data_IF_773321600023
#
_entry.id   IF_773321600023
#
_cell.length_a   1.000
_cell.length_b   1.000
_cell.length_c   1.000
_cell.angle_alpha   90.00
_cell.angle_beta   90.00
_cell.angle_gamma   90.00
#
_symmetry.space_group_name_H-M   'P 1'
#
loop_
_entity.id
_entity.type
_entity.pdbx_description
1 polymer ?
#
# COMPACT_ATOMS: atom_id res chain seq x y z
N UNK A 1 -6.93 27.44 -7.82
CA UNK A 1 -5.85 27.01 -9.12
C UNK A 1 -6.22 25.64 -8.91
N UNK A 2 -5.72 24.68 -10.36
CA UNK A 2 -6.93 23.56 -10.52
C UNK A 2 -5.01 22.54 -9.87
N UNK A 3 -6.04 21.62 -9.31
CA UNK A 3 -4.83 20.62 -8.76
C UNK A 3 -4.68 21.21 -6.89
N UNK A 4 -4.71 21.99 -6.77
CA UNK A 4 -3.75 22.74 -5.76
C UNK A 4 -4.09 21.66 -4.62
N UNK A 5 -2.90 21.53 -3.41
CA UNK A 5 -2.79 20.46 -2.50
C UNK A 5 -2.62 21.38 -1.29
N UNK A 6 -3.69 21.48 -0.20
CA UNK A 6 -3.26 21.92 1.07
C UNK A 6 -2.48 20.77 1.82
N UNK A 7 -0.92 20.10 2.05
CA UNK A 7 -0.49 19.57 2.55
C UNK A 7 -0.82 20.39 4.32
N UNK A 8 -1.29 19.32 5.62
CA UNK A 8 -1.98 19.82 6.65
C UNK A 8 -1.07 18.92 7.84
N UNK A 9 -0.63 19.31 8.50
CA UNK A 9 0.56 18.83 9.33
C UNK A 9 -0.03 19.27 10.68
N UNK A 10 -0.13 18.14 11.76
CA UNK A 10 -0.94 18.36 13.19
C UNK A 10 0.18 17.39 13.80
N UNK A 11 0.48 18.32 15.42
CA UNK A 11 1.50 17.98 15.88
C UNK A 11 1.20 18.16 17.23
N UNK A 12 1.78 17.39 18.26
CA UNK A 12 1.71 17.97 19.95
C UNK A 12 2.80 16.96 20.34
N UNK A 13 3.63 17.64 20.88
CA UNK A 13 4.53 17.37 21.92
C UNK A 13 5.43 16.60 21.09
N UNK A 14 5.94 16.39 19.56
CA UNK A 14 6.95 15.50 19.24
C UNK A 14 8.11 16.38 18.43
N UNK A 15 9.01 16.92 19.06
CA UNK A 15 10.10 17.67 18.59
C UNK A 15 11.35 16.19 18.04
N UNK A 16 10.90 14.90 18.09
CA UNK A 16 12.03 14.40 18.06
C UNK A 16 11.63 13.57 16.60
N UNK A 17 10.44 14.09 15.62
CA UNK A 17 9.85 13.67 14.48
C UNK A 17 9.44 14.44 13.26
N UNK A 18 8.98 15.62 13.92
CA UNK A 18 8.47 16.86 13.39
C UNK A 18 9.38 17.46 12.06
N UNK A 19 10.72 17.48 12.24
CA UNK A 19 11.64 17.85 11.41
C UNK A 19 11.67 17.00 9.47
N UNK A 20 11.40 15.99 10.23
CA UNK A 20 11.57 14.74 9.11
C UNK A 20 10.37 15.06 8.51
N UNK A 21 9.09 15.35 8.55
CA UNK A 21 7.25 15.39 8.06
C UNK A 21 7.92 16.77 7.51
N UNK A 22 7.99 17.81 8.38
CA UNK A 22 8.62 19.24 7.48
C UNK A 22 9.15 19.25 6.26
N UNK A 23 10.70 18.48 6.43
CA UNK A 23 10.85 18.22 4.84
C UNK A 23 10.62 17.41 3.84
N UNK A 24 9.85 16.44 4.12
CA UNK A 24 9.11 15.55 3.57
C UNK A 24 8.23 16.49 2.74
N UNK A 25 7.57 16.80 3.22
CA UNK A 25 6.21 17.77 2.83
C UNK A 25 6.50 19.09 1.87
N UNK A 26 7.79 19.83 2.38
CA UNK A 26 8.78 20.47 1.68
C UNK A 26 9.15 20.44 0.38
N UNK A 27 10.24 19.03 0.53
CA UNK A 27 10.72 18.19 -0.46
C UNK A 27 9.95 17.68 -1.45
N UNK A 28 8.57 17.89 -1.54
CA UNK A 28 7.42 17.52 -2.79
C UNK A 28 8.21 18.23 -3.99
N UNK A 29 8.36 17.67 -5.32
CA UNK A 29 8.18 18.12 -6.44
C UNK A 29 7.38 18.98 -7.14
N UNK A 30 6.19 18.62 -6.45
CA UNK A 30 5.06 19.28 -6.83
C UNK A 30 4.67 20.25 -6.37
N UNK A 31 4.64 21.32 -7.78
CA UNK A 31 4.66 23.09 -7.07
C UNK A 31 3.68 23.70 -6.29
N UNK A 32 1.99 23.22 -7.38
CA UNK A 32 0.62 23.65 -6.91
C UNK A 32 0.96 22.95 -5.54
N UNK A 33 1.38 23.76 -4.13
CA UNK A 33 0.62 23.14 -3.04
C UNK A 33 1.52 24.01 -1.90
N UNK A 34 0.42 24.05 -0.82
CA UNK A 34 0.78 24.70 0.18
C UNK A 34 0.88 23.92 1.54
N UNK A 35 1.48 24.20 2.76
CA UNK A 35 1.82 23.60 3.61
C UNK A 35 1.40 24.50 4.97
N UNK A 36 0.56 23.83 5.84
CA UNK A 36 -0.13 24.26 7.20
C UNK A 36 0.18 23.32 8.41
N UNK A 37 0.85 24.14 9.13
CA UNK A 37 1.02 23.42 10.42
C UNK A 37 0.19 24.34 11.44
N UNK A 38 -0.47 22.78 12.49
CA UNK A 38 -1.00 23.18 13.47
C UNK A 38 -0.65 22.44 14.67
N UNK A 39 0.17 23.15 15.48
CA UNK A 39 0.75 22.60 16.83
C UNK A 39 -0.52 22.69 18.15
N UNK A 40 -0.28 21.81 18.64
CA UNK A 40 -1.61 21.55 20.50
C UNK A 40 -0.78 22.54 20.95
N UNK A 41 -0.24 23.43 21.26
CA UNK A 41 0.45 23.99 21.93
C UNK A 41 1.85 23.44 23.45
N UNK A 42 2.45 22.54 21.96
CA UNK A 42 3.67 22.15 22.20
C UNK A 42 4.48 22.70 23.31
N UNK A 43 5.39 21.80 24.25
CA UNK A 43 6.18 22.24 25.02
C UNK A 43 7.84 21.70 25.09
N UNK A 44 8.15 20.82 24.49
CA UNK A 44 8.96 19.71 23.76
C UNK A 44 10.14 20.38 23.39
N UNK A 45 9.95 21.42 22.46
CA UNK A 45 10.70 21.83 21.77
C UNK A 45 10.64 21.54 19.66
N UNK A 46 9.09 21.22 19.76
CA UNK A 46 8.63 21.35 18.68
C UNK A 46 8.25 22.71 17.88
N UNK A 47 7.86 23.59 18.82
CA UNK A 47 7.86 24.67 17.97
C UNK A 47 8.83 25.70 17.78
N UNK A 48 10.05 25.38 18.68
CA UNK A 48 11.54 25.73 17.90
C UNK A 48 11.88 25.23 16.38
N UNK A 49 11.77 23.96 16.63
CA UNK A 49 12.04 23.12 15.54
C UNK A 49 11.25 23.42 14.67
N UNK A 50 9.59 23.66 14.42
CA UNK A 50 8.48 24.77 13.75
C UNK A 50 9.13 26.34 13.13
N UNK A 51 9.41 26.80 13.96
CA UNK A 51 10.16 28.33 13.90
C UNK A 51 11.37 28.41 13.24
N UNK A 52 12.24 27.17 13.00
CA UNK A 52 13.02 27.15 11.63
C UNK A 52 12.85 27.08 10.31
N UNK A 53 11.36 26.82 9.83
CA UNK A 53 10.99 26.75 8.50
C UNK A 53 10.28 27.74 8.42
N UNK A 54 9.06 28.48 9.32
CA UNK A 54 8.61 29.46 9.26
C UNK A 54 8.53 30.25 7.96
N UNK A 55 9.29 30.25 7.72
CA UNK A 55 9.25 31.43 5.87
C UNK A 55 8.71 30.80 4.37
N UNK A 56 8.75 29.32 5.10
CA UNK A 56 8.39 27.80 4.08
C UNK A 56 6.92 27.45 4.51
N UNK A 57 6.26 28.33 5.43
CA UNK A 57 5.15 27.50 6.01
C UNK A 57 3.75 28.36 5.37
N UNK A 58 3.04 28.16 4.51
CA UNK A 58 1.84 29.30 4.68
C UNK A 58 0.91 29.76 5.47
N UNK A 59 1.02 28.73 6.56
CA UNK A 59 0.07 28.48 8.27
C UNK A 59 0.42 27.87 8.86
N UNK A 60 1.01 28.52 9.84
CA UNK A 60 1.30 27.98 11.16
C UNK A 60 0.71 28.77 12.21
N UNK A 61 -0.27 27.85 13.43
CA UNK A 61 -0.54 28.02 14.80
C UNK A 61 -0.10 27.05 15.74
N UNK A 62 0.41 27.65 17.16
CA UNK A 62 0.57 26.81 18.16
C UNK A 62 -0.48 27.36 19.39
N UNK A 63 -1.36 26.75 19.60
CA UNK A 63 -2.84 26.68 20.73
C UNK A 63 -3.24 25.59 20.93
N UNK A 64 -3.59 25.76 22.77
CA UNK A 64 -4.42 24.45 22.95
C UNK A 64 -5.52 23.63 21.54
N UNK A 65 -5.55 22.41 21.57
CA UNK A 65 -6.46 21.98 21.20
C UNK A 65 -7.39 20.94 21.84
N UNK A 66 -8.48 20.46 21.34
CA UNK A 66 -9.31 19.50 22.68
C UNK A 66 -8.63 18.12 21.56
N UNK A 67 -7.79 17.78 20.65
CA UNK A 67 -7.24 16.54 20.31
C UNK A 67 -6.95 16.34 18.76
N UNK A 68 -6.02 15.48 17.90
CA UNK A 68 -5.67 15.68 17.02
C UNK A 68 -6.55 16.22 16.06
N UNK A 69 -7.87 15.81 16.20
CA UNK A 69 -9.06 15.71 14.93
C UNK A 69 -9.51 17.28 15.44
N UNK A 70 -9.43 17.78 15.98
CA UNK A 70 -9.81 19.15 16.26
C UNK A 70 -8.60 20.14 15.69
N UNK A 71 -7.59 19.80 15.55
CA UNK A 71 -6.37 20.13 15.32
C UNK A 71 -6.52 20.04 13.57
N UNK A 72 -6.84 18.74 12.89
CA UNK A 72 -6.87 18.55 11.77
C UNK A 72 -8.29 19.51 11.20
N UNK A 73 -9.48 19.87 11.84
CA UNK A 73 -10.32 20.29 11.73
C UNK A 73 -10.05 21.90 11.38
N UNK A 74 -9.47 22.49 12.55
CA UNK A 74 -8.87 23.90 12.51
C UNK A 74 -7.70 24.39 10.99
N UNK A 75 -6.71 22.97 10.77
CA UNK A 75 -6.22 23.04 9.56
C UNK A 75 -6.83 23.17 8.13
N UNK A 76 -7.77 22.18 8.41
CA UNK A 76 -9.01 22.83 7.13
C UNK A 76 -9.62 23.83 6.97
N UNK A 77 -9.69 24.55 7.69
CA UNK A 77 -10.47 25.95 7.55
C UNK A 77 -9.25 26.90 6.95
N UNK A 78 -8.22 26.48 7.28
CA UNK A 78 -7.29 27.53 6.06
C UNK A 78 -6.71 27.00 5.02
N UNK A 79 -7.64 25.64 4.61
CA UNK A 79 -7.13 25.19 3.15
C UNK A 79 -7.37 25.90 1.99
N UNK A 80 -6.71 26.51 1.33
CA UNK A 80 -6.99 27.10 -0.13
C UNK A 80 -6.55 26.52 -0.97
N UNK A 81 -5.96 25.33 -0.76
CA UNK A 81 -6.35 24.30 -2.06
C UNK A 81 -7.31 23.54 -2.57
N UNK A 82 -7.45 22.77 -3.70
CA UNK A 82 -8.94 22.29 -4.06
C UNK A 82 -8.74 20.90 -3.12
N UNK A 83 -7.46 20.46 -3.10
CA UNK A 83 -7.15 18.92 -2.88
C UNK A 83 -6.94 19.16 -1.34
N UNK A 84 -7.18 18.56 0.27
CA UNK A 84 -6.45 18.64 1.74
C UNK A 84 -5.60 17.11 1.17
N UNK A 85 -4.41 17.12 1.85
CA UNK A 85 -4.06 15.75 2.48
C UNK A 85 -3.73 16.27 3.87
N UNK A 86 -3.53 14.98 4.91
CA UNK A 86 -3.23 15.34 6.19
C UNK A 86 -1.56 14.14 6.30
N UNK A 87 -0.90 15.30 6.67
CA UNK A 87 0.44 14.20 7.06
C UNK A 87 0.78 14.55 8.16
N UNK A 88 0.33 13.52 8.89
CA UNK A 88 0.49 13.57 10.53
C UNK A 88 2.40 13.38 11.09
N UNK A 89 3.00 14.77 11.98
CA UNK A 89 4.01 14.28 12.96
C UNK A 89 4.61 12.84 13.13
N UNK A 90 5.12 12.19 12.34
CA UNK A 90 5.94 11.81 12.66
C UNK A 90 5.68 10.44 11.06
N UNK A 91 4.89 10.86 10.25
CA UNK A 91 4.89 10.59 8.73
C UNK A 91 5.47 11.28 8.22
N UNK A 92 6.04 10.32 6.35
CA UNK A 92 6.90 11.23 5.62
C UNK A 92 5.83 10.51 4.46
N UNK A 93 5.79 11.48 3.19
CA UNK A 93 5.98 10.82 1.87
C UNK A 93 6.85 10.08 1.53
N UNK A 94 5.91 8.44 0.61
CA UNK A 94 6.85 7.83 -0.12
C UNK A 94 8.16 8.14 -0.61
N UNK A 95 7.90 9.24 -1.57
CA UNK A 95 9.13 9.79 -2.30
C UNK A 95 8.77 10.80 -2.54
N UNK A 96 9.79 11.85 -2.89
CA UNK A 96 9.97 13.17 -3.80
C UNK A 96 9.01 13.59 -4.59
N UNK A 97 8.12 12.48 -4.97
CA UNK A 97 7.44 12.54 -5.83
C UNK A 97 6.09 12.16 -6.13
N UNK A 98 6.10 11.87 -4.64
CA UNK A 98 4.66 11.26 -4.41
C UNK A 98 3.00 12.10 -4.67
N UNK A 99 3.58 13.04 -4.17
CA UNK A 99 2.01 13.92 -4.44
C UNK A 99 2.02 14.01 -5.92
N UNK A 100 2.51 14.51 -7.03
CA UNK A 100 2.53 14.55 -8.20
C UNK A 100 2.13 12.71 -9.06
N UNK A 101 2.80 11.83 -8.35
CA UNK A 101 2.46 10.89 -9.15
C UNK A 101 0.61 10.24 -8.43
N UNK A 102 0.49 11.09 -7.33
CA UNK A 102 -0.72 10.66 -7.01
C UNK A 102 -2.14 11.40 -7.87
N UNK A 103 -1.66 12.60 -8.03
CA UNK A 103 -2.80 13.72 -8.97
C UNK A 103 -3.01 13.21 -10.12
N UNK A 104 -1.36 12.66 -10.98
CA UNK A 104 -1.57 11.88 -12.25
C UNK A 104 -2.39 10.81 -12.02
N UNK A 105 -1.65 9.85 -11.48
CA UNK A 105 -3.09 8.51 -11.52
C UNK A 105 -4.32 8.41 -10.69
N UNK A 106 -4.83 9.72 -10.15
CA UNK A 106 -5.59 9.19 -9.28
C UNK A 106 -6.92 9.76 -9.90
N UNK A 107 -6.84 9.92 -10.98
CA UNK A 107 -8.03 10.81 -11.89
C UNK A 107 -8.68 11.90 -11.56
N UNK A 108 -7.82 13.33 -10.79
CA UNK A 108 -8.41 13.85 -10.10
C UNK A 108 -9.49 14.87 -10.54
N UNK A 109 -9.26 14.63 -12.11
CA UNK A 109 -11.07 15.49 -12.71
C UNK A 109 -12.42 14.63 -12.51
N UNK A 110 -12.07 13.66 -12.33
CA UNK A 110 -13.65 12.27 -11.80
C UNK A 110 -13.36 12.55 -10.27
N UNK A 111 -12.63 12.65 -9.82
CA UNK A 111 -12.60 11.72 -8.05
C UNK A 111 -13.22 13.15 -7.22
N UNK A 112 -13.38 12.96 -6.31
CA UNK A 112 -13.92 13.23 -4.51
C UNK A 112 -13.28 12.83 -3.95
N UNK A 113 -12.65 11.57 -3.44
CA UNK A 113 -11.59 11.30 -3.17
C UNK A 113 -10.81 10.27 -3.37
N UNK A 114 -9.02 10.90 -3.72
CA UNK A 114 -8.38 9.77 -3.82
C UNK A 114 -7.11 9.10 -3.39
N UNK A 115 -7.23 8.01 -2.93
CA UNK A 115 -6.78 7.17 -2.07
C UNK A 115 -5.58 6.26 -2.91
N UNK A 116 -4.01 6.18 -2.12
CA UNK A 116 -3.51 5.48 -2.76
C UNK A 116 -2.33 4.72 -1.36
N UNK A 117 -2.03 3.43 -1.67
CA UNK A 117 -0.70 2.35 -0.73
C UNK A 117 0.06 3.52 0.01
N UNK A 118 1.01 2.91 1.05
CA UNK A 118 1.37 3.25 1.98
C UNK A 118 2.75 2.16 2.24
N UNK A 119 3.49 2.55 3.00
CA UNK A 119 4.66 2.35 3.67
C UNK A 119 4.46 2.22 5.23
N UNK A 120 4.23 0.73 5.71
CA UNK A 120 4.56 0.73 7.45
C UNK A 120 5.80 1.24 7.76
N UNK A 121 6.43 1.59 8.93
CA UNK A 121 7.81 1.16 9.17
C UNK A 121 7.59 0.24 10.92
N UNK A 122 8.60 -0.52 11.23
CA UNK A 122 8.33 -1.02 12.62
C UNK A 122 9.57 -1.42 13.00
N UNK A 123 9.62 -0.32 13.89
CA UNK A 123 10.96 -0.23 14.24
C UNK A 123 12.22 0.06 13.20
N UNK A 124 13.21 -0.58 12.59
CA UNK A 124 13.58 -0.22 11.62
C UNK A 124 13.17 -0.89 10.25
N UNK A 125 12.09 -1.65 10.17
CA UNK A 125 12.04 -2.29 9.38
C UNK A 125 10.91 -2.19 8.42
N UNK A 126 10.87 -1.65 7.34
CA UNK A 126 9.80 -1.60 6.41
C UNK A 126 8.62 -2.31 5.46
N UNK A 127 7.11 -1.74 5.63
CA UNK A 127 6.36 -3.35 4.70
C UNK A 127 5.39 -2.28 3.98
N UNK A 128 5.24 -2.89 2.62
CA UNK A 128 4.50 -1.93 1.91
C UNK A 128 2.78 -2.47 1.98
N UNK A 129 2.15 -1.69 1.85
CA UNK A 129 0.61 -1.95 1.97
C UNK A 129 0.10 -1.58 0.93
N UNK A 130 -1.07 -2.28 0.09
CA UNK A 130 -1.33 -1.84 -0.99
C UNK A 130 -2.74 -2.10 -0.56
N UNK A 131 -3.59 -0.85 -1.11
CA UNK A 131 -5.18 -0.62 -1.09
C UNK A 131 -5.70 -1.36 -2.28
N UNK A 132 -6.91 -2.09 -1.61
CA UNK A 132 -7.75 -2.54 -2.76
C UNK A 132 -8.70 -1.36 -4.10
N UNK A 133 -8.41 -1.78 -5.12
CA UNK A 133 -9.31 -0.75 -5.90
C UNK A 133 -10.75 -0.83 -5.85
N UNK A 134 -11.38 -1.86 -5.25
CA UNK A 134 -13.22 -1.87 -5.23
C UNK A 134 -13.48 -0.87 -3.39
N UNK A 135 -13.94 0.16 -3.91
CA UNK A 135 -14.14 1.21 -2.46
C UNK A 135 -15.41 0.90 -1.86
N UNK A 136 -16.13 0.26 -2.48
CA UNK A 136 -17.30 -0.84 -1.92
C UNK A 136 -17.01 -1.32 -0.69
N UNK A 137 -16.03 -1.90 -0.28
CA UNK A 137 -15.31 -2.56 0.63
C UNK A 137 -15.41 -1.74 2.09
N UNK A 138 -15.23 0.10 1.74
CA UNK A 138 -15.63 0.71 2.92
C UNK A 138 -17.10 0.59 3.74
N UNK A 139 -18.17 -0.23 3.38
CA UNK A 139 -18.81 -0.41 4.05
C UNK A 139 -19.12 -1.20 4.89
N UNK A 140 -17.41 -2.05 5.29
CA UNK A 140 -16.93 -3.01 5.78
C UNK A 140 -16.36 -2.32 7.45
N UNK A 141 -15.00 -2.17 6.46
CA UNK A 141 -13.79 -1.63 7.34
C UNK A 141 -13.02 -0.43 6.38
N UNK A 142 -11.81 0.27 6.92
CA UNK A 142 -11.06 1.02 5.96
C UNK A 142 -10.01 0.60 5.22
N UNK A 143 -10.13 0.67 4.04
CA UNK A 143 -9.41 0.35 2.96
C UNK A 143 -8.35 1.14 2.54
N UNK A 144 -7.68 2.23 3.83
CA UNK A 144 -6.73 2.69 3.08
C UNK A 144 -6.51 3.67 4.38
N UNK A 145 -5.09 4.02 4.51
CA UNK A 145 -4.93 5.01 5.71
C UNK A 145 -4.57 6.40 5.24
N UNK A 146 -5.83 7.13 5.93
CA UNK A 146 -6.30 8.49 6.01
C UNK A 146 -5.00 9.64 5.45
N UNK A 147 -3.74 9.52 5.90
CA UNK A 147 -2.81 10.55 5.24
C UNK A 147 -2.32 9.59 3.99
N UNK A 148 -3.03 8.98 3.59
CA UNK A 148 -2.56 8.04 2.17
C UNK A 148 -3.76 8.32 1.21
N UNK A 149 -4.16 9.81 1.37
CA UNK A 149 -5.79 10.09 0.70
C UNK A 149 -5.47 11.99 0.44
N UNK A 150 -5.84 11.95 -0.62
CA UNK A 150 -6.34 13.41 -0.70
C UNK A 150 -7.88 13.49 -0.97
N UNK A 151 -8.39 14.65 -0.29
CA UNK A 151 -9.75 14.32 0.05
C UNK A 151 -10.30 15.92 -0.75
N UNK A 152 -11.25 16.48 -1.33
CA UNK A 152 -11.53 17.60 -2.16
C UNK A 152 -11.64 18.35 -0.83
N UNK A 153 -11.31 19.57 -0.63
CA UNK A 153 -11.67 20.69 0.56
C UNK A 153 -12.97 21.04 1.03
N UNK A 154 -13.36 21.25 -0.40
CA UNK A 154 -15.23 21.31 -0.20
C UNK A 154 -15.79 20.42 0.66
N UNK A 155 -15.39 19.24 0.67
CA UNK A 155 -16.07 17.81 1.09
C UNK A 155 -15.29 17.06 2.48
N UNK A 156 -14.49 17.75 2.65
CA UNK A 156 -13.63 17.90 4.30
C UNK A 156 -14.07 19.19 5.10
N UNK A 157 -14.55 20.33 4.64
CA UNK A 157 -15.36 21.48 5.13
C UNK A 157 -16.76 20.86 5.60
N UNK A 158 -17.48 20.30 4.39
CA UNK A 158 -18.74 19.80 4.66
C UNK A 158 -19.15 18.88 5.52
N UNK A 159 -18.15 17.71 5.34
CA UNK A 159 -17.91 16.93 6.77
C UNK A 159 -16.58 16.75 7.16
N UNK A 160 -16.58 17.43 8.29
CA UNK A 160 -15.60 17.59 8.64
C UNK A 160 -15.51 16.69 10.03
N UNK A 161 -14.16 16.25 10.93
CA UNK A 161 -13.90 14.91 12.17
C UNK A 161 -15.14 15.25 13.12
N UNK A 162 -16.01 14.46 13.06
CA UNK A 162 -16.84 14.70 14.48
C UNK A 162 -16.41 14.65 15.94
N UNK A 163 -15.92 15.48 16.36
CA UNK A 163 -14.85 15.59 17.87
C UNK A 163 -15.95 15.43 19.12
N UNK A 164 -17.22 15.25 18.66
CA UNK A 164 -18.25 15.00 19.73
C UNK A 164 -18.27 13.61 19.91
N UNK A 165 -17.80 12.91 18.70
CA UNK A 165 -17.94 11.48 18.81
C UNK A 165 -15.88 10.77 19.15
N UNK A 166 -15.27 11.67 19.67
CA UNK A 166 -14.26 11.22 20.08
C UNK A 166 -14.48 10.29 21.57
N UNK A 167 -15.31 10.41 22.02
CA UNK A 167 -15.10 9.70 23.32
C UNK A 167 -15.54 7.77 22.60
N UNK A 168 -16.35 8.21 21.63
CA UNK A 168 -17.18 6.48 21.06
C UNK A 168 -16.37 5.82 20.11
N UNK A 169 -15.41 6.87 19.37
CA UNK A 169 -14.49 6.14 18.48
C UNK A 169 -13.52 6.49 18.33
N UNK A 170 -12.46 7.32 19.33
CA UNK A 170 -11.44 7.19 19.46
C UNK A 170 -10.08 7.56 18.12
N UNK A 171 -9.22 6.87 17.52
CA UNK A 171 -8.81 6.71 16.78
C UNK A 171 -9.44 6.47 15.49
N UNK A 172 -10.60 6.20 15.59
CA UNK A 172 -11.36 5.88 14.38
C UNK A 172 -12.26 6.51 13.91
N UNK A 173 -11.74 8.32 14.35
CA UNK A 173 -13.08 9.30 13.84
C UNK A 173 -12.37 9.26 11.98
N UNK A 174 -11.14 9.19 12.02
CA UNK A 174 -10.50 9.20 10.65
C UNK A 174 -11.61 8.26 9.42
N UNK A 175 -11.62 7.04 10.47
CA UNK A 175 -12.49 6.09 9.36
C UNK A 175 -14.34 6.25 9.47
N UNK A 176 -14.55 7.36 10.92
CA UNK A 176 -15.79 7.66 10.12
C UNK A 176 -16.31 8.86 9.05
N UNK A 177 -15.48 9.98 9.07
CA UNK A 177 -15.27 10.35 8.07
C UNK A 177 -15.25 10.32 6.78
N UNK A 178 -14.35 9.24 6.78
CA UNK A 178 -14.22 8.37 4.80
C UNK A 178 -15.63 7.44 4.87
N UNK A 179 -16.17 7.09 5.99
CA UNK A 179 -17.73 6.26 5.47
C UNK A 179 -18.14 7.04 5.89
N UNK A 180 -18.56 8.29 6.49
CA UNK A 180 -19.77 9.37 5.86
C UNK A 180 -19.53 9.82 4.50
N UNK A 181 -18.03 10.11 3.93
CA UNK A 181 -17.79 10.69 2.51
C UNK A 181 -18.74 9.32 1.58
N UNK A 182 -18.08 7.86 1.51
CA UNK A 182 -18.54 6.86 0.90
C UNK A 182 -20.03 6.94 0.98
N UNK A 183 -20.74 7.10 2.23
CA UNK A 183 -22.60 7.35 2.25
C UNK A 183 -22.97 8.20 1.56
N UNK A 184 -22.43 9.69 1.70
CA UNK A 184 -22.93 10.70 0.53
C UNK A 184 -22.78 10.20 -1.02
N UNK A 185 -21.86 8.80 -1.11
CA UNK A 185 -22.11 8.99 -2.40
C UNK A 185 -20.61 8.89 -3.59
N UNK A 186 -19.85 10.27 -3.07
CA UNK A 186 -18.68 10.31 -3.02
C UNK A 186 -17.81 9.41 -4.10
N UNK A 187 -16.87 9.92 -5.08
CA UNK A 187 -16.42 9.10 -5.98
C UNK A 187 -14.98 8.53 -5.66
N UNK A 188 -14.61 7.43 -4.86
CA UNK A 188 -13.29 7.02 -4.58
C UNK A 188 -12.40 6.67 -5.57
N UNK A 189 -11.35 7.61 -5.95
CA UNK A 189 -10.30 6.87 -6.99
C UNK A 189 -8.84 6.55 -6.49
N UNK A 190 -8.87 5.17 -6.76
CA UNK A 190 -7.19 4.65 -6.41
C UNK A 190 -6.19 5.19 -7.45
N UNK A 191 -5.19 5.91 -6.87
CA UNK A 191 -4.06 6.03 -7.87
C UNK A 191 -2.96 4.62 -7.13
N UNK A 192 -2.54 4.05 -8.30
CA UNK A 192 -1.79 3.15 -8.32
C UNK A 192 -0.46 3.43 -8.26
N UNK A 193 -0.11 4.01 -6.80
CA UNK A 193 1.33 4.67 -6.25
C UNK A 193 1.04 4.60 -4.63
N UNK A 194 2.74 4.84 -4.40
CA UNK A 194 2.59 4.94 -2.65
C UNK A 194 2.28 6.33 -2.53
N UNK A 195 1.87 6.82 -1.37
CA UNK A 195 1.69 8.03 -0.92
C UNK A 195 2.61 8.54 0.28
N UNK A 196 2.17 7.65 1.26
CA UNK A 196 2.50 7.89 2.75
C UNK A 196 3.75 6.81 3.10
N UNK A 197 4.54 7.18 4.01
CA UNK A 197 5.20 6.50 4.75
C UNK A 197 4.65 6.62 6.37
N UNK A 198 4.63 5.68 7.74
CA UNK A 198 3.60 6.10 8.76
C UNK A 198 4.33 4.61 9.88
N UNK A 199 4.81 4.99 10.69
CA UNK A 199 5.55 4.27 11.61
C UNK A 199 3.85 3.90 12.77
N UNK A 200 4.56 2.21 13.13
CA UNK A 200 3.88 1.53 13.64
C UNK A 200 3.19 2.16 15.53
N UNK A 201 4.50 3.10 15.65
CA UNK A 201 4.49 2.90 17.23
C UNK A 201 2.94 3.85 17.66
N UNK A 202 2.22 4.24 16.58
CA UNK A 202 1.21 5.43 16.88
C UNK A 202 -0.23 4.35 17.83
N UNK A 203 -1.44 5.50 18.71
CA UNK A 203 -2.00 4.77 19.42
C UNK A 203 -2.95 4.35 18.89
N UNK A 204 -2.99 3.81 17.47
CA UNK A 204 -4.21 3.04 16.72
C UNK A 204 -3.69 1.46 16.91
N UNK A 205 -3.00 0.59 17.39
CA UNK A 205 -2.34 -0.26 17.11
C UNK A 205 -3.14 -1.46 18.09
N UNK A 206 -4.62 -1.43 18.31
CA UNK A 206 -5.32 -1.97 18.76
C UNK A 206 -5.91 -2.91 18.17
N UNK A 207 -5.92 -4.20 17.68
CA UNK A 207 -6.86 -4.92 16.72
C UNK A 207 -8.22 -5.51 17.16
N UNK A 208 -8.79 -5.39 18.89
CA UNK A 208 -10.14 -6.04 18.99
C UNK A 208 -10.59 -4.36 19.21
N UNK A 209 -10.00 -3.40 19.97
CA UNK A 209 -10.43 -2.01 19.70
C UNK A 209 -10.99 -1.49 18.27
N UNK A 210 -9.99 -1.47 17.38
CA UNK A 210 -10.13 -1.50 15.70
C UNK A 210 -11.54 -2.19 15.06
N UNK A 211 -11.44 -2.99 15.33
CA UNK A 211 -13.22 -3.96 14.86
C UNK A 211 -14.23 -3.71 15.63
N UNK A 212 -13.85 -3.16 17.05
CA UNK A 212 -15.06 -2.70 17.66
C UNK A 212 -15.74 -1.34 17.00
N UNK A 213 -14.24 -0.54 16.62
CA UNK A 213 -15.10 0.93 16.09
C UNK A 213 -15.51 1.01 14.98
N UNK A 214 -14.60 0.39 14.30
CA UNK A 214 -15.61 -0.10 12.60
C UNK A 214 -16.86 -0.57 13.31
N UNK A 215 -17.47 -1.61 13.45
CA UNK A 215 -18.57 -2.02 13.53
C UNK A 215 -19.52 -0.75 14.21
N UNK A 216 -19.12 -0.14 14.72
CA UNK A 216 -19.90 0.68 15.81
C UNK A 216 -20.64 2.01 14.65
N UNK A 217 -19.41 2.36 13.28
CA UNK A 217 -19.36 3.47 12.74
C UNK A 217 -20.30 2.42 11.57
N UNK A 218 -20.03 1.30 10.76
CA UNK A 218 -20.87 0.53 9.86
C UNK A 218 -21.69 0.53 10.29
N UNK A 219 -22.03 0.17 11.44
CA UNK A 219 -23.84 -0.61 12.02
C UNK A 219 -25.29 0.26 11.51
N UNK A 220 -24.25 1.82 11.70
CA UNK A 220 -25.55 2.82 12.22
C UNK A 220 -26.03 3.44 10.65
N UNK A 221 -24.76 3.32 8.80
CA UNK A 221 -25.33 3.37 7.68
C UNK A 221 -25.61 2.17 7.03
N UNK A 222 -24.99 0.61 7.26
CA UNK A 222 -24.60 -0.30 6.58
C UNK A 222 -25.69 -1.32 6.82
N UNK A 223 -25.65 -2.86 6.51
CA UNK A 223 -26.42 -3.43 6.83
C UNK A 223 -26.15 -4.73 7.96
N UNK A 224 -26.96 -4.30 9.10
CA UNK A 224 -26.65 -4.38 10.26
C UNK A 224 -26.38 -5.96 10.29
N UNK A 225 -26.92 -6.89 9.50
CA UNK A 225 -26.36 -8.13 9.44
C UNK A 225 -25.07 -8.58 9.00
N UNK A 226 -24.89 -8.07 7.48
CA UNK A 226 -23.56 -8.09 6.94
C UNK A 226 -22.60 -7.31 7.73
N UNK A 227 -22.39 -6.39 8.63
CA UNK A 227 -21.42 -5.79 9.83
C UNK A 227 -21.34 -6.89 10.54
N UNK A 228 -22.41 -7.28 11.47
CA UNK A 228 -22.82 -8.10 12.66
C UNK A 228 -21.52 -9.55 12.11
N UNK A 229 -22.23 -10.29 11.06
CA UNK A 229 -21.05 -11.26 10.85
C UNK A 229 -19.87 -10.88 10.38
N UNK A 230 -19.57 -9.35 9.88
CA UNK A 230 -18.12 -9.14 9.62
C UNK A 230 -17.58 -9.08 11.19
N UNK A 231 -17.89 -8.30 11.82
CA UNK A 231 -17.79 -8.07 13.41
C UNK A 231 -17.10 -9.57 13.91
N UNK A 232 -18.20 -10.48 14.17
CA UNK A 232 -18.32 -11.59 14.68
C UNK A 232 -17.04 -12.47 14.05
N UNK A 233 -16.77 -12.47 12.65
CA UNK A 233 -15.51 -13.66 12.19
C UNK A 233 -14.41 -12.54 12.31
N UNK A 234 -14.15 -11.22 12.37
CA UNK A 234 -13.01 -10.79 12.57
C UNK A 234 -12.78 -11.02 13.78
N UNK A 235 -13.50 -11.42 14.86
CA UNK A 235 -13.17 -11.28 16.19
C UNK A 235 -12.91 -12.70 16.60
N UNK A 236 -13.40 -14.19 15.86
CA UNK A 236 -13.05 -15.28 15.85
C UNK A 236 -11.56 -15.39 15.39
N UNK A 237 -11.56 -14.81 13.87
CA UNK A 237 -10.11 -14.67 13.86
C UNK A 237 -9.16 -14.38 14.09
N UNK A 238 -9.27 -12.98 15.02
CA UNK A 238 -8.16 -12.76 15.67
C UNK A 238 -7.79 -13.08 16.38
N UNK A 239 -8.72 -13.90 17.78
CA UNK A 239 -8.88 -15.29 18.59
C UNK A 239 -7.83 -16.33 18.03
N UNK A 240 -8.45 -16.70 17.11
CA UNK A 240 -7.94 -17.86 16.67
C UNK A 240 -6.41 -17.36 15.83
N UNK A 241 -6.11 -16.49 15.38
CA UNK A 241 -4.50 -15.47 15.26
C UNK A 241 -3.57 -15.29 16.25
N UNK A 242 -4.32 -15.39 17.50
CA UNK A 242 -3.69 -15.61 18.82
C UNK A 242 -2.94 -16.85 19.49
N UNK A 243 -3.65 -17.95 19.02
CA UNK A 243 -3.69 -19.13 19.16
C UNK A 243 -2.51 -19.43 18.28
N UNK A 244 -1.37 -20.85 19.13
CA UNK A 244 -0.47 -21.58 18.59
C UNK A 244 -0.72 -22.60 17.40
N UNK A 245 -1.89 -23.00 17.58
CA UNK A 245 -2.37 -24.15 16.58
C UNK A 245 -2.39 -23.82 15.43
N UNK A 246 -3.05 -22.87 15.60
CA UNK A 246 -3.74 -21.77 14.22
C UNK A 246 -2.38 -21.09 13.62
N UNK A 247 -1.68 -20.93 14.71
CA UNK A 247 -0.30 -20.16 14.07
C UNK A 247 0.22 -21.13 13.16
N UNK A 248 0.89 -22.46 14.02
CA UNK A 248 1.30 -24.25 13.17
C UNK A 248 0.78 -24.29 11.91
N UNK A 249 -0.81 -24.52 12.18
CA UNK A 249 -1.17 -25.06 11.06
C UNK A 249 -1.09 -24.24 9.85
N UNK A 250 -1.11 -22.59 10.10
CA UNK A 250 -0.65 -21.61 9.49
C UNK A 250 0.45 -21.91 8.36
N UNK A 251 1.26 -21.99 9.17
CA UNK A 251 2.88 -22.22 8.98
C UNK A 251 2.85 -23.34 8.27
N UNK A 252 2.25 -24.53 8.53
CA UNK A 252 2.19 -25.71 7.43
C UNK A 252 1.46 -26.17 6.32
N UNK A 253 0.11 -24.87 6.02
CA UNK A 253 -0.48 -24.70 4.87
C UNK A 253 0.67 -23.75 4.03
N UNK A 254 1.34 -22.90 4.47
CA UNK A 254 1.54 -21.55 3.91
C UNK A 254 3.11 -21.69 3.27
N UNK A 255 3.79 -22.45 4.16
CA UNK A 255 5.39 -22.73 3.89
C UNK A 255 5.43 -24.69 3.68
N UNK A 256 5.16 -25.24 4.47
CA UNK A 256 5.56 -26.73 3.94
C UNK A 256 4.31 -26.98 2.98
N UNK A 257 3.10 -27.39 3.10
CA UNK A 257 2.27 -27.34 1.94
C UNK A 257 2.62 -26.69 0.74
N UNK A 258 2.99 -25.57 0.56
CA UNK A 258 3.02 -25.43 -0.83
C UNK A 258 4.54 -25.26 -1.49
N UNK A 259 5.54 -25.41 -0.59
CA UNK A 259 6.86 -25.63 -0.81
C UNK A 259 7.60 -27.06 -0.83
N UNK A 260 6.72 -28.07 -0.15
CA UNK A 260 7.83 -29.22 0.06
C UNK A 260 6.56 -30.59 -0.43
N UNK A 261 5.30 -30.11 -0.35
CA UNK A 261 4.13 -30.88 -0.90
C UNK A 261 3.47 -30.85 -2.19
N UNK A 262 2.99 -29.62 -2.91
CA UNK A 262 2.50 -29.55 -3.73
C UNK A 262 3.64 -29.30 -4.68
N UNK A 263 4.94 -29.17 -4.86
CA UNK A 263 6.06 -28.95 -5.91
C UNK A 263 6.51 -30.33 -6.72
N UNK A 264 5.73 -31.10 -5.77
CA UNK A 264 5.95 -32.74 -6.23
C UNK A 264 4.65 -33.25 -6.56
N UNK A 265 3.48 -32.86 -6.68
CA UNK A 265 2.26 -33.39 -7.62
C UNK A 265 2.32 -32.85 -8.86
N UNK A 266 2.21 -33.64 -9.78
CA UNK A 266 2.28 -32.95 -11.25
C UNK A 266 1.14 -32.55 -12.30
N UNK A 267 0.00 -32.45 -11.62
CA UNK A 267 -1.79 -32.15 -11.85
C UNK A 267 -1.64 -30.91 -11.52
N UNK A 268 -1.64 -30.12 -12.49
CA UNK A 268 -2.23 -28.46 -11.78
C UNK A 268 -3.14 -28.72 -11.55
N UNK A 269 -4.55 -29.01 -12.29
CA UNK A 269 -5.80 -29.35 -11.53
C UNK A 269 -5.91 -29.62 -9.84
N UNK A 270 -5.66 -30.28 -9.76
CA UNK A 270 -5.21 -30.77 -8.41
C UNK A 270 -4.41 -29.51 -7.10
N UNK A 271 -3.08 -28.82 -7.79
CA UNK A 271 -2.25 -28.20 -7.10
C UNK A 271 -3.20 -26.95 -6.66
N UNK A 272 -4.10 -26.26 -7.82
CA UNK A 272 -4.49 -25.24 -8.41
C UNK A 272 -5.51 -25.36 -7.06
N UNK A 273 -6.11 -25.81 -6.44
CA UNK A 273 -7.33 -25.45 -5.29
C UNK A 273 -6.48 -24.91 -3.62
N UNK A 274 -5.44 -26.21 -3.78
CA UNK A 274 -4.16 -25.86 -2.96
C UNK A 274 -3.89 -24.78 -2.69
N UNK A 275 -3.21 -24.03 -3.76
CA UNK A 275 -2.69 -23.29 -3.45
C UNK A 275 -3.31 -21.66 -3.55
N UNK A 276 -5.04 -22.05 -3.79
CA UNK A 276 -6.11 -20.96 -2.90
C UNK A 276 -6.14 -20.99 -1.62
N UNK A 277 -6.06 -22.14 -1.15
CA UNK A 277 -6.51 -22.28 -0.09
C UNK A 277 -5.17 -21.67 1.24
N UNK A 278 -4.13 -21.47 0.34
CA UNK A 278 -2.83 -20.79 0.84
C UNK A 278 -2.64 -19.39 0.72
N UNK A 279 -4.01 -18.97 -0.10
CA UNK A 279 -4.52 -17.79 -0.58
C UNK A 279 -3.68 -16.83 -1.32
N UNK A 280 -3.25 -17.67 -2.43
CA UNK A 280 -2.26 -17.45 -3.43
C UNK A 280 -3.67 -16.96 -4.85
N UNK A 281 -3.21 -15.79 -5.10
CA UNK A 281 -4.69 -15.11 -5.89
C UNK A 281 -3.92 -15.62 -7.63
N UNK A 282 -4.70 -16.68 -8.29
CA UNK A 282 -4.31 -16.56 -9.30
C UNK A 282 -5.29 -16.65 -10.61
N UNK A 283 -5.55 -15.76 -11.56
CA UNK A 283 -6.02 -16.29 -12.63
C UNK A 283 -6.59 -17.21 -13.31
N UNK A 284 -7.17 -17.05 -14.43
CA UNK A 284 -8.01 -17.47 -15.46
C UNK A 284 -6.89 -18.42 -16.39
N UNK A 285 -6.63 -19.35 -16.49
CA UNK A 285 -5.75 -20.08 -17.25
C UNK A 285 -4.35 -20.12 -17.44
N UNK A 286 -4.01 -19.61 -16.50
CA UNK A 286 -2.43 -19.54 -15.29
C UNK A 286 -1.93 -20.53 -14.57
N UNK A 287 -0.41 -21.15 -14.97
CA UNK A 287 -0.06 -22.16 -14.27
C UNK A 287 0.83 -21.82 -13.66
N UNK A 288 1.18 -22.77 -12.32
CA UNK A 288 2.93 -22.47 -12.31
C UNK A 288 3.20 -23.73 -12.54
N UNK A 289 4.62 -24.43 -13.05
CA UNK A 289 5.10 -25.56 -12.93
C UNK A 289 5.49 -25.98 -11.52
N UNK A 290 6.11 -27.17 -11.81
CA UNK A 290 6.23 -27.84 -9.99
C UNK A 290 7.80 -27.18 -10.12
N UNK A 291 8.06 -27.45 -8.91
CA UNK A 291 9.46 -26.71 -8.22
C UNK A 291 9.49 -25.25 -8.18
N UNK A 292 9.12 -24.98 -8.30
CA UNK A 292 9.02 -23.30 -7.49
C UNK A 292 8.85 -23.36 -6.22
N UNK A 293 9.43 -22.44 -5.19
CA UNK A 293 9.47 -22.33 -4.13
C UNK A 293 8.98 -20.90 -3.88
N UNK A 294 8.47 -20.56 -3.26
CA UNK A 294 7.10 -19.16 -2.94
C UNK A 294 7.29 -19.33 -1.45
N UNK A 295 7.60 -17.59 -0.91
CA UNK A 295 7.77 -17.60 0.06
C UNK A 295 6.42 -16.62 0.56
N UNK A 296 5.45 -16.66 1.66
CA UNK A 296 4.26 -15.92 1.69
C UNK A 296 3.28 -15.62 0.59
N UNK A 297 2.85 -17.18 0.05
CA UNK A 297 2.37 -17.44 -1.00
C UNK A 297 0.64 -16.34 -0.87
N UNK A 298 0.46 -15.96 0.02
CA UNK A 298 -0.86 -15.25 0.30
C UNK A 298 -0.47 -13.83 0.06
N UNK A 299 0.26 -13.48 -0.59
CA UNK A 299 1.10 -11.66 -0.80
C UNK A 299 1.14 -11.95 -2.16
N UNK A 300 1.29 -13.18 -3.19
CA UNK A 300 1.44 -13.50 -4.67
C UNK A 300 0.03 -13.02 -5.10
N UNK A 301 -0.09 -12.40 -6.15
CA UNK A 301 -1.27 -12.16 -7.51
C UNK A 301 -0.61 -12.07 -8.76
N UNK A 302 -1.44 -13.41 -9.38
CA UNK A 302 -1.41 -13.18 -10.48
C UNK A 302 -2.30 -13.08 -12.12
N UNK A 303 -1.79 -13.01 -12.38
CA UNK A 303 -2.85 -12.47 -13.50
C UNK A 303 -3.32 -13.67 -14.43
N UNK A 304 -4.18 -13.51 -16.04
CA UNK A 304 -4.63 -13.96 -16.07
C UNK A 304 -3.77 -14.87 -17.46
N UNK A 305 -3.86 -15.80 -18.02
CA UNK A 305 -2.91 -16.66 -19.06
C UNK A 305 -1.21 -15.90 -18.73
N UNK A 306 -0.90 -16.36 -17.57
CA UNK A 306 0.48 -16.02 -17.02
C UNK A 306 1.26 -17.03 -16.81
N UNK A 307 1.93 -17.87 -16.88
CA UNK A 307 3.25 -18.56 -16.75
C UNK A 307 3.81 -18.60 -15.94
N UNK A 308 4.40 -19.38 -14.74
CA UNK A 308 5.95 -19.34 -14.03
C UNK A 308 6.14 -20.80 -13.86
N UNK A 309 7.46 -20.81 -15.14
CA UNK A 309 8.07 -22.31 -15.51
C UNK A 309 8.97 -22.70 -14.36
N UNK A 310 9.78 -24.08 -14.08
CA UNK A 310 10.13 -24.96 -13.07
C UNK A 310 11.15 -23.49 -12.70
N UNK A 311 11.91 -23.87 -10.99
CA UNK A 311 12.61 -23.37 -10.66
C UNK A 311 12.60 -22.07 -10.05
N UNK A 312 11.24 -21.54 -10.25
CA UNK A 312 10.96 -20.38 -10.10
C UNK A 312 10.92 -19.84 -8.85
N UNK A 313 11.60 -18.93 -8.03
CA UNK A 313 11.68 -18.42 -6.44
C UNK A 313 11.06 -17.46 -6.32
N UNK A 314 9.98 -17.05 -5.57
CA UNK A 314 9.16 -15.94 -5.18
C UNK A 314 9.10 -15.47 -3.82
N UNK A 315 9.73 -14.76 -3.10
CA UNK A 315 9.97 -13.95 -2.39
C UNK A 315 8.65 -12.82 -2.05
N UNK A 316 7.97 -13.09 -1.69
CA UNK A 316 6.71 -12.48 -1.48
C UNK A 316 6.38 -11.49 -0.24
N UNK A 317 7.59 -11.11 0.58
CA UNK A 317 7.62 -11.01 2.03
C UNK A 317 6.74 -9.39 2.01
N UNK A 318 7.21 -8.46 0.62
CA UNK A 318 6.70 -7.49 0.04
C UNK A 318 5.84 -7.29 -0.56
N UNK A 319 5.42 -8.64 -0.99
CA UNK A 319 4.14 -8.67 -1.79
C UNK A 319 4.76 -8.67 -3.31
N UNK A 320 3.57 -9.59 -4.46
CA UNK A 320 4.37 -10.04 -5.67
C UNK A 320 3.19 -9.79 -6.52
N UNK A 321 2.67 -8.63 -7.08
CA UNK A 321 1.77 -8.47 -8.64
C UNK A 321 2.31 -8.71 -9.98
N UNK A 322 1.85 -10.01 -10.33
CA UNK A 322 2.43 -10.53 -11.85
C UNK A 322 0.76 -10.16 -12.73
N UNK A 323 1.26 -9.35 -13.95
CA UNK A 323 -0.02 -8.99 -14.47
C UNK A 323 -0.71 -10.35 -15.60
N UNK A 324 -0.88 -9.93 -16.52
CA UNK A 324 -1.72 -10.72 -17.84
C UNK A 324 -0.43 -11.09 -18.69
N UNK A 325 -0.66 -12.24 -19.47
CA UNK A 325 0.27 -12.30 -20.50
C UNK A 325 1.44 -12.41 -20.07
N UNK A 326 1.76 -12.52 -18.65
CA UNK A 326 3.46 -12.42 -18.27
C UNK A 326 3.95 -14.04 -18.54
N UNK A 327 5.09 -14.50 -19.21
CA UNK A 327 6.14 -15.06 -19.26
C UNK A 327 7.15 -15.26 -18.05
N UNK A 328 7.15 -16.29 -16.92
CA UNK A 328 7.99 -16.11 -16.07
C UNK A 328 9.09 -17.47 -17.08
N UNK A 329 10.42 -17.59 -17.34
CA UNK A 329 11.12 -18.57 -17.99
C UNK A 329 11.87 -19.20 -16.76
N UNK A 330 12.42 -20.64 -17.11
CA UNK A 330 12.83 -21.09 -16.20
C UNK A 330 14.06 -20.23 -15.15
N UNK A 331 14.42 -20.72 -13.65
CA UNK A 331 15.12 -20.25 -12.39
C UNK A 331 14.71 -18.53 -12.29
N UNK A 332 13.95 -18.02 -12.83
CA UNK A 332 13.36 -16.73 -12.28
C UNK A 332 13.65 -16.57 -10.79
N UNK A 333 13.62 -15.35 -10.61
CA UNK A 333 13.89 -14.46 -9.12
C UNK A 333 13.00 -13.44 -8.37
N UNK A 334 12.43 -13.76 -7.86
CA UNK A 334 11.24 -12.10 -7.37
C UNK A 334 11.88 -12.40 -6.71
N UNK A 335 12.24 -11.10 -5.70
CA UNK A 335 12.77 -10.94 -4.34
C UNK A 335 12.77 -9.96 -3.81
N UNK A 336 11.67 -9.83 -2.96
CA UNK A 336 11.45 -8.83 -2.27
C UNK A 336 11.57 -8.19 -1.11
N UNK A 337 12.35 -9.24 -0.69
CA UNK A 337 13.20 -8.86 1.00
C UNK A 337 14.63 -8.82 0.80
N UNK A 338 14.95 -7.36 1.28
CA UNK A 338 16.34 -7.46 1.29
C UNK A 338 16.59 -6.35 3.13
N UNK A 339 17.87 -5.79 2.93
CA UNK A 339 18.22 -5.42 4.31
C UNK A 339 18.76 -3.97 3.80
N UNK A 340 18.55 -3.12 5.09
CA UNK A 340 19.80 -1.50 4.40
C UNK A 340 20.49 -1.57 4.43
N UNK A 341 21.41 -1.41 3.85
CA UNK A 341 22.91 -1.77 3.33
C UNK A 341 22.98 -0.81 4.61
N UNK A 342 22.57 0.65 4.70
CA UNK A 342 23.08 1.59 5.45
C UNK A 342 22.91 1.61 6.74
N UNK A 343 21.92 0.60 7.21
CA UNK A 343 21.50 0.42 8.86
C UNK A 343 22.36 -0.09 9.64
N UNK A 344 22.91 0.60 10.17
CA UNK A 344 24.04 -0.06 11.38
C UNK A 344 23.83 -1.72 12.40
N UNK A 345 22.20 -1.52 12.21
CA UNK A 345 21.66 -3.26 12.79
C UNK A 345 20.78 -3.52 12.06
N UNK A 346 21.06 -3.74 10.52
CA UNK A 346 20.76 -4.65 9.55
C UNK A 346 19.30 -5.04 9.44
N UNK A 347 18.27 -3.74 9.52
CA UNK A 347 16.92 -3.56 9.31
C UNK A 347 16.60 -3.83 7.63
N UNK A 348 15.34 -5.25 8.26
CA UNK A 348 14.85 -5.56 6.70
C UNK A 348 14.12 -4.46 6.01
N UNK A 349 13.86 -4.49 4.81
CA UNK A 349 13.21 -3.93 3.81
C UNK A 349 12.27 -5.02 2.96
N UNK A 350 10.77 -4.46 2.90
CA UNK A 350 10.03 -5.49 2.14
C UNK A 350 9.25 -3.95 1.18
N UNK A 351 9.82 -4.09 0.10
CA UNK A 351 8.84 -3.36 -0.84
C UNK A 351 8.66 -4.66 -1.85
N UNK A 352 7.58 -3.97 -2.53
CA UNK A 352 6.70 -4.74 -3.28
C UNK A 352 7.36 -4.83 -5.11
N UNK A 353 6.65 -5.98 -5.89
CA UNK A 353 7.79 -6.03 -6.78
C UNK A 353 6.00 -5.99 -7.58
N UNK A 354 6.16 -5.18 -9.12
CA UNK A 354 4.68 -5.12 -9.78
C UNK A 354 5.38 -5.74 -11.33
N UNK A 355 5.05 -6.77 -11.78
CA UNK A 355 5.44 -6.99 -13.09
C UNK A 355 4.07 -6.80 -14.55
N UNK A 356 4.13 -5.86 -15.31
CA UNK A 356 2.86 -5.25 -15.84
C UNK A 356 2.68 -6.20 -17.00
N UNK A 357 1.33 -6.21 -17.90
CA UNK A 357 0.67 -7.10 -18.44
C UNK A 357 2.23 -7.28 -19.74
N UNK A 358 1.63 -8.69 -20.11
CA UNK A 358 2.94 -9.21 -21.36
C UNK A 358 4.23 -9.00 -21.25
N UNK A 359 5.15 -8.72 -19.82
CA UNK A 359 6.22 -8.64 -19.33
C UNK A 359 6.71 -10.10 -19.96
N UNK A 360 8.01 -10.13 -19.93
CA UNK A 360 8.35 -11.59 -20.41
C UNK A 360 10.05 -11.48 -19.74
N UNK A 361 9.96 -12.75 -18.78
CA UNK A 361 11.20 -12.72 -18.29
C UNK A 361 11.96 -13.85 -18.67
N UNK A 362 13.26 -13.67 -19.16
CA UNK A 362 13.96 -15.12 -19.61
C UNK A 362 14.95 -15.25 -18.23
N UNK A 363 15.09 -16.51 -18.61
CA UNK A 363 15.89 -17.79 -17.80
C UNK A 363 16.40 -17.29 -16.85
N UNK A 364 16.77 -17.58 -15.60
CA UNK A 364 17.47 -17.01 -15.06
C UNK A 364 17.43 -15.65 -14.31
N UNK A 365 16.68 -14.85 -14.68
CA UNK A 365 16.43 -13.23 -14.49
C UNK A 365 15.61 -13.19 -13.39
N UNK A 366 16.57 -12.58 -12.71
CA UNK A 366 16.53 -11.91 -11.08
C UNK A 366 15.61 -10.15 -10.60
N UNK A 367 14.63 -10.04 -10.27
CA UNK A 367 14.27 -8.98 -10.41
C UNK A 367 14.00 -8.76 -8.71
N UNK A 368 14.72 -7.35 -8.05
CA UNK A 368 14.86 -6.80 -6.69
C UNK A 368 13.49 -6.09 -6.34
N UNK A 369 13.20 -6.10 -4.88
CA UNK A 369 12.95 -5.38 -4.63
C UNK A 369 12.61 -3.96 -4.72
N UNK A 370 11.26 -3.52 -4.58
CA UNK A 370 10.69 -2.05 -5.18
C UNK A 370 10.46 -2.06 -6.64
N UNK A 371 10.60 -2.97 -7.10
CA UNK A 371 10.99 -2.55 -9.02
C UNK A 371 9.20 -2.73 -9.66
N UNK A 372 8.90 -2.30 -10.41
CA UNK A 372 7.90 -2.14 -11.40
C UNK A 372 8.95 -2.83 -12.48
N UNK A 373 8.19 -3.64 -13.16
CA UNK A 373 8.45 -3.84 -14.63
C UNK A 373 7.16 -3.74 -15.34
N UNK A 374 7.80 -2.46 -16.31
CA UNK A 374 6.51 -2.24 -17.56
C UNK A 374 5.77 -2.86 -18.05
N UNK A 375 4.75 -2.80 -18.57
CA UNK A 375 4.08 -3.23 -19.64
C UNK A 375 4.71 -3.98 -21.02
N UNK A 376 4.47 -5.04 -21.75
CA UNK A 376 5.46 -5.21 -22.64
C UNK A 376 6.86 -5.87 -22.22
N UNK A 377 7.44 -5.01 -20.86
CA UNK A 377 8.78 -4.88 -21.23
C UNK A 377 9.48 -6.60 -21.30
N UNK A 378 10.75 -6.53 -21.83
CA UNK A 378 11.55 -7.74 -21.52
C UNK A 378 12.94 -7.90 -20.96
N UNK A 379 13.16 -8.89 -19.73
CA UNK A 379 14.51 -9.09 -19.02
C UNK A 379 15.16 -10.11 -19.66
N UNK A 380 15.90 -9.53 -20.06
CA UNK A 380 16.80 -10.61 -21.06
C UNK A 380 17.58 -11.98 -19.83
N UNK A 381 17.56 -13.03 -20.36
CA UNK A 381 18.20 -14.07 -19.41
C UNK A 381 19.29 -13.83 -18.22
N UNK A 382 19.42 -14.06 -17.29
CA UNK A 382 20.46 -14.37 -16.28
C UNK A 382 20.52 -12.50 -15.76
N UNK A 383 19.75 -11.80 -16.12
CA UNK A 383 19.20 -10.18 -15.79
C UNK A 383 19.43 -9.69 -14.53
N UNK A 384 20.02 -9.06 -13.49
CA UNK A 384 19.67 -8.48 -12.42
C UNK A 384 19.11 -7.00 -12.66
N UNK A 385 17.50 -7.25 -12.20
CA UNK A 385 17.05 -5.39 -12.47
C UNK A 385 16.80 -4.86 -10.71
N UNK A 386 17.14 -4.48 -10.65
CA UNK A 386 17.37 -3.37 -9.75
C UNK A 386 16.57 -2.02 -9.60
N UNK A 387 15.76 -1.87 -10.71
CA UNK A 387 15.43 -0.59 -11.15
C UNK A 387 14.33 -0.56 -11.92
N UNK A 388 13.31 0.33 -11.68
CA UNK A 388 11.87 0.20 -12.51
C UNK A 388 12.54 0.14 -14.17
N UNK A 389 11.94 -0.64 -15.28
CA UNK A 389 11.70 -1.36 -16.18
C UNK A 389 10.34 -0.75 -17.46
N UNK A 390 10.76 0.82 -18.37
CA UNK A 390 10.18 1.42 -19.07
C UNK A 390 8.94 0.61 -19.62
N UNK A 391 7.86 0.51 -20.04
CA UNK A 391 6.83 -0.19 -20.81
C UNK A 391 7.74 -0.48 -22.43
N UNK A 392 7.63 -1.82 -22.90
CA UNK A 392 8.63 -2.22 -23.74
C UNK A 392 9.68 -2.22 -23.91
N UNK A 393 10.57 -1.81 -23.10
CA UNK A 393 11.91 -1.76 -22.96
C UNK A 393 12.44 -2.97 -22.70
N UNK A 394 13.22 -3.14 -23.79
CA UNK A 394 14.21 -4.39 -23.54
C UNK A 394 15.86 -4.30 -22.59
N UNK A 395 16.08 -5.25 -21.40
CA UNK A 395 16.98 -4.84 -20.50
C UNK A 395 17.84 -6.26 -20.47
N UNK A 396 19.17 -6.16 -20.46
CA UNK A 396 19.61 -7.06 -19.91
C UNK A 396 21.25 -6.81 -18.64
N UNK A 397 21.53 -7.46 -18.90
CA UNK A 397 22.94 -7.50 -17.69
C UNK A 397 23.25 -7.23 -16.33
N UNK A 398 23.98 -6.96 -15.23
CA UNK A 398 24.01 -7.24 -14.34
C UNK A 398 24.94 -6.00 -13.91
N UNK A 399 24.08 -4.66 -13.21
CA UNK A 399 22.92 -4.74 -13.16
C UNK A 399 21.97 -4.34 -14.76
N UNK A 400 20.67 -4.69 -14.76
CA UNK A 400 20.25 -4.87 -15.98
C UNK A 400 20.09 -3.08 -16.42
N UNK A 401 20.71 -2.90 -18.01
CA UNK A 401 20.05 -1.90 -18.43
C UNK A 401 19.35 -1.73 -20.21
N UNK A 402 19.06 -0.89 -20.30
CA UNK A 402 18.16 -0.55 -21.64
C UNK A 402 19.29 -1.04 -22.81
N UNK A 403 18.69 -2.24 -23.47
CA UNK A 403 19.26 -2.50 -24.40
C UNK A 403 18.90 -1.90 -25.87
N UNK A 404 17.20 -2.33 -25.73
CA UNK A 404 16.28 -2.15 -26.73
C UNK A 404 14.91 -1.94 -26.70
N UNK A 405 14.12 -2.01 -27.36
CA UNK A 405 12.96 -1.31 -26.94
C UNK A 405 11.80 -2.41 -28.20
N UNK A 406 11.00 -3.55 -27.51
CA UNK A 406 10.47 -4.59 -27.98
C UNK A 406 8.93 -3.78 -28.81
N UNK A 407 8.47 -4.56 -30.11
CA UNK A 407 7.08 -3.95 -30.67
C UNK A 407 6.05 -3.94 -30.03
N UNK A 408 5.81 -2.80 -29.87
CA UNK A 408 4.32 -2.04 -29.63
C UNK A 408 3.07 -3.34 -30.30
N UNK A 409 2.22 -3.44 -29.44
CA UNK A 409 1.28 -4.30 -29.64
C UNK A 409 0.92 -5.45 -29.90
N UNK A 410 1.82 -6.37 -28.79
CA UNK A 410 1.90 -7.92 -28.48
C UNK A 410 0.27 -8.19 -28.10
N UNK A 411 -0.01 -9.37 -28.65
CA UNK A 411 -1.02 -9.82 -28.74
C UNK A 411 -1.05 -11.32 -28.75
N UNK A 412 -0.48 -12.62 -27.97
CA UNK A 412 -0.06 -13.35 -27.04
C UNK A 412 -1.26 -13.79 -25.74
N UNK A 413 -1.48 -15.25 -25.79
CA UNK A 413 -1.62 -16.07 -24.50
C UNK A 413 -0.43 -16.45 -24.16
N UNK A 414 -0.07 -16.85 -22.65
CA UNK A 414 0.85 -17.86 -22.51
C UNK A 414 -0.34 -18.71 -22.01
N UNK A 415 -0.50 -19.82 -22.65
CA UNK A 415 -1.44 -21.34 -22.16
C UNK A 415 -0.40 -22.41 -21.97
N UNK A 416 -0.80 -23.49 -21.24
CA UNK A 416 -0.39 -24.34 -21.41
C UNK A 416 -1.41 -25.96 -21.11
N UNK A 417 -1.79 -26.66 -22.63
CA UNK A 417 -2.93 -27.53 -22.53
C UNK A 417 -2.25 -29.20 -22.06
N UNK A 418 -0.79 -29.17 -21.21
CA UNK A 418 -1.02 -30.67 -21.10
C UNK A 418 -1.25 -30.26 -19.21
N UNK A 419 -1.96 -31.47 -18.89
CA UNK A 419 -2.33 -31.50 -17.49
C UNK A 419 -0.98 -31.07 -16.57
N UNK A 420 0.13 -31.89 -17.38
CA UNK A 420 1.34 -32.13 -16.34
C UNK A 420 1.91 -31.08 -16.43
N UNK A 421 2.36 -30.47 -15.09
CA UNK A 421 3.13 -28.74 -15.34
C UNK A 421 4.16 -29.23 -13.78
#
# INVERSE_FOLDING_TARGET
MKNKVSIITVVFNDAANIRETIESALGQTYQEKEYIIIDGGSTDGTVEIINEYVDRIDYFSSESDNGIFDAMNKGAQHAAGEWINFLNSGDTFASPRALEQVIELGKADEADVIYADSIQISGQDSLAISTPDDASQLALYPIYRHGSSLVRTRLQLEYPFDTAQSKALGFALDYHMIYTLFRSGCRFCKANTTLQTYRLEGTSNYPYRSLLYNYRITRRGGSLLATTLFFLKGTVRQMLKSSTAYRWMFAFLEEYMVNDILPHIPFWALRRPLLRVARLRIGQKSFIMKRCYIMNANRVVIGNYTHLNRGCMLDARGGIEIGSNVSLSYDCRLITGSHSVRSPHFSASYLPIRIGDYAWLGVGATVLQGVTVGEGAVVCAGAVVTRDVEPYAIVGGVPARKIGERPRGVDYHCVWDAPFT
#
